data_IF_030304214899
#
_entry.id   IF_030304214899
#
_cell.length_a   1.000
_cell.length_b   1.000
_cell.length_c   1.000
_cell.angle_alpha   90.00
_cell.angle_beta   90.00
_cell.angle_gamma   90.00
#
_symmetry.space_group_name_H-M   'P 1'
#
loop_
_entity.id
_entity.type
_entity.pdbx_description
1 polymer ?
#
# COMPACT_ATOMS: atom_id res chain seq x y z
N UNK A 1 19.02 -29.84 38.09
CA UNK A 1 19.24 -29.12 37.04
C UNK A 1 19.58 -29.64 35.65
N UNK A 2 18.33 -29.96 35.46
CA UNK A 2 18.07 -30.23 33.80
C UNK A 2 19.22 -29.53 32.57
N UNK A 3 19.94 -30.21 31.97
CA UNK A 3 20.02 -29.76 30.70
C UNK A 3 19.60 -29.77 29.26
N UNK A 4 19.35 -28.36 29.47
CA UNK A 4 18.48 -28.34 27.99
C UNK A 4 19.87 -29.32 26.77
N UNK A 5 19.21 -29.90 26.26
CA UNK A 5 20.06 -30.37 25.36
C UNK A 5 18.86 -29.41 24.19
N UNK A 6 20.02 -28.93 23.57
CA UNK A 6 19.46 -27.92 22.50
C UNK A 6 19.99 -29.30 21.27
N UNK A 7 19.06 -29.82 20.75
CA UNK A 7 18.45 -30.71 19.50
C UNK A 7 17.91 -29.96 18.47
N UNK A 8 18.60 -29.15 17.91
CA UNK A 8 18.25 -28.69 16.48
C UNK A 8 18.25 -29.26 15.56
N UNK A 9 16.72 -29.92 15.56
CA UNK A 9 16.81 -31.32 14.67
C UNK A 9 17.14 -30.52 12.98
N UNK A 10 17.96 -30.86 12.73
CA UNK A 10 18.10 -30.83 11.30
C UNK A 10 17.06 -30.66 10.07
N UNK A 11 16.27 -29.64 9.89
CA UNK A 11 15.14 -29.69 9.17
C UNK A 11 14.26 -28.36 9.37
N UNK A 12 14.30 -28.62 10.70
CA UNK A 12 13.58 -27.06 11.24
C UNK A 12 13.76 -25.71 11.19
N UNK A 13 15.21 -25.37 11.02
CA UNK A 13 15.34 -24.55 10.71
C UNK A 13 14.97 -23.83 9.13
N UNK A 14 15.58 -25.26 8.26
CA UNK A 14 15.28 -24.68 6.72
C UNK A 14 13.68 -24.72 6.55
N UNK A 15 12.98 -25.16 7.53
CA UNK A 15 11.06 -25.01 7.02
C UNK A 15 10.47 -23.81 7.62
N UNK A 16 11.76 -23.14 8.75
CA UNK A 16 10.94 -21.93 9.13
C UNK A 16 11.01 -20.87 7.96
N UNK A 17 12.67 -20.96 7.38
CA UNK A 17 13.03 -20.03 6.75
C UNK A 17 12.07 -19.82 5.25
N UNK A 18 11.86 -21.20 5.23
CA UNK A 18 10.54 -21.32 3.86
C UNK A 18 9.19 -20.39 4.43
N UNK A 19 9.01 -20.50 5.88
CA UNK A 19 7.94 -20.31 6.17
C UNK A 19 7.73 -18.61 6.16
N UNK A 20 8.64 -18.05 6.81
CA UNK A 20 9.03 -16.73 6.67
C UNK A 20 8.98 -16.25 5.35
N UNK A 21 9.72 -16.58 4.24
CA UNK A 21 9.55 -16.69 2.65
C UNK A 21 8.15 -16.09 2.28
N UNK A 22 7.19 -17.22 2.50
CA UNK A 22 5.91 -17.19 2.39
C UNK A 22 5.26 -16.29 3.01
N UNK A 23 5.42 -15.73 4.25
CA UNK A 23 5.01 -14.70 4.41
C UNK A 23 4.87 -13.46 3.92
N UNK A 24 6.82 -13.34 3.37
CA UNK A 24 7.19 -11.93 2.92
C UNK A 24 6.54 -11.79 1.74
N UNK A 25 6.17 -13.21 1.01
CA UNK A 25 5.63 -13.08 -0.61
C UNK A 25 4.30 -12.72 -0.01
N UNK A 26 3.49 -13.38 0.71
CA UNK A 26 2.01 -13.13 0.98
C UNK A 26 2.02 -11.51 1.62
N UNK A 27 2.68 -11.28 1.89
CA UNK A 27 2.37 -9.47 2.52
C UNK A 27 3.23 -8.81 1.42
N UNK A 28 4.23 -8.98 0.60
CA UNK A 28 4.19 -7.91 -0.63
C UNK A 28 3.10 -8.40 -1.37
N UNK A 29 2.28 -9.16 -1.42
CA UNK A 29 1.22 -9.47 -2.43
C UNK A 29 0.19 -8.21 -2.06
N UNK A 30 -0.39 -8.14 -0.52
CA UNK A 30 -1.06 -7.29 0.21
C UNK A 30 -1.06 -5.92 0.16
N UNK A 31 0.31 -5.96 -0.20
CA UNK A 31 0.77 -3.94 -0.16
C UNK A 31 0.76 -4.02 -2.15
N UNK A 32 0.96 -5.05 -2.78
CA UNK A 32 0.96 -4.27 -3.99
C UNK A 32 -0.68 -4.27 -4.76
N UNK A 33 -1.52 -5.22 -3.92
CA UNK A 33 -3.04 -5.32 -4.34
C UNK A 33 -3.27 -3.73 -3.90
N UNK A 34 -3.12 -3.02 -2.39
CA UNK A 34 -3.46 -2.10 -2.00
C UNK A 34 -3.20 -0.98 -2.98
N UNK A 35 -1.79 -1.09 -3.47
CA UNK A 35 -1.18 0.03 -4.95
C UNK A 35 -1.70 0.19 -5.69
N UNK A 36 -2.20 -1.19 -6.53
CA UNK A 36 -3.34 -1.09 -7.43
C UNK A 36 -4.72 -0.38 -7.06
N UNK A 37 -5.25 -0.70 -6.06
CA UNK A 37 -6.80 0.47 -5.69
C UNK A 37 -6.40 1.55 -5.23
N UNK A 38 -5.46 2.01 -5.20
CA UNK A 38 -4.80 3.75 -4.92
C UNK A 38 -5.00 4.26 -6.06
N UNK A 39 -4.10 3.60 -6.62
CA UNK A 39 -3.92 3.96 -8.27
C UNK A 39 -5.27 4.26 -9.02
N UNK A 40 -6.26 3.33 -8.99
CA UNK A 40 -7.10 3.20 -9.44
C UNK A 40 -8.13 4.28 -8.77
N UNK A 41 -8.29 4.83 -7.37
CA UNK A 41 -8.88 5.70 -6.72
C UNK A 41 -8.47 6.78 -7.25
N UNK A 42 -7.54 7.17 -7.06
CA UNK A 42 -6.80 8.49 -7.75
C UNK A 42 -7.12 8.73 -9.03
N UNK A 43 -7.17 7.98 -9.99
CA UNK A 43 -7.67 7.89 -11.04
C UNK A 43 -9.36 8.00 -11.26
N UNK A 44 -9.86 7.46 -10.42
CA UNK A 44 -11.41 7.75 -10.65
C UNK A 44 -11.61 9.38 -9.94
N UNK A 45 -11.12 9.92 -8.70
CA UNK A 45 -11.27 11.27 -8.64
C UNK A 45 -10.64 12.13 -9.69
N UNK A 46 -9.77 11.71 -10.25
CA UNK A 46 -9.26 13.00 -11.10
C UNK A 46 -9.88 13.17 -12.49
N UNK A 47 -11.10 11.73 -12.59
CA UNK A 47 -11.91 11.84 -13.59
C UNK A 47 -12.88 12.65 -13.62
N UNK A 48 -13.16 12.48 -12.29
CA UNK A 48 -14.30 13.81 -11.76
C UNK A 48 -14.22 14.99 -11.89
N UNK A 49 -13.00 15.67 -11.91
CA UNK A 49 -12.66 16.96 -12.80
C UNK A 49 -13.46 17.43 -13.83
N UNK A 50 -13.26 16.09 -15.15
CA UNK A 50 -13.45 16.60 -16.35
C UNK A 50 -15.26 16.75 -16.16
N UNK A 51 -16.20 16.40 -15.27
CA UNK A 51 -17.54 16.18 -15.36
C UNK A 51 -18.00 17.48 -13.98
N UNK A 52 -17.13 18.71 -13.61
CA UNK A 52 -17.02 19.19 -12.77
C UNK A 52 -17.70 21.10 -13.30
N UNK A 53 -19.10 20.93 -12.99
CA UNK A 53 -19.50 22.80 -13.47
C UNK A 53 -19.38 23.65 -12.74
N UNK A 54 -17.91 24.22 -13.65
CA UNK A 54 -17.43 25.63 -13.39
C UNK A 54 -18.32 26.70 -12.89
N UNK A 55 -19.71 26.74 -13.32
CA UNK A 55 -20.98 27.74 -12.55
C UNK A 55 -21.55 27.63 -11.16
N UNK A 56 -21.04 26.34 -10.60
CA UNK A 56 -20.78 25.76 -9.12
C UNK A 56 -20.28 27.18 -8.13
N UNK A 57 -19.51 27.63 -8.93
CA UNK A 57 -18.09 28.78 -7.70
C UNK A 57 -19.20 29.95 -7.71
N UNK A 58 -19.75 30.27 -8.43
CA UNK A 58 -20.72 31.61 -8.79
C UNK A 58 -22.23 31.56 -8.58
N UNK A 59 -22.34 29.96 -7.96
CA UNK A 59 -23.59 29.91 -7.69
C UNK A 59 -24.35 29.89 -5.64
N UNK A 60 -25.04 30.30 -5.74
CA UNK A 60 -25.76 30.00 -3.97
C UNK A 60 -25.37 28.71 -3.49
N UNK A 61 -25.78 27.48 -4.41
CA UNK A 61 -25.04 26.27 -3.52
C UNK A 61 -23.67 26.13 -3.31
N UNK A 62 -22.86 27.37 -3.93
CA UNK A 62 -21.17 26.84 -3.47
C UNK A 62 -21.12 26.40 -2.16
N UNK A 63 -21.42 27.71 -0.77
CA UNK A 63 -21.45 26.81 0.53
C UNK A 63 -21.80 25.37 0.71
N UNK A 64 -22.26 24.65 0.01
CA UNK A 64 -22.36 23.32 0.28
C UNK A 64 -21.68 22.42 -0.62
N UNK A 65 -20.67 22.73 -1.70
CA UNK A 65 -20.59 21.86 -2.97
C UNK A 65 -19.06 22.55 -2.41
N UNK A 66 -18.62 23.35 -2.13
CA UNK A 66 -16.75 23.78 -2.31
C UNK A 66 -16.23 22.58 -1.02
N UNK A 67 -17.01 22.38 0.35
CA UNK A 67 -16.26 21.98 1.08
C UNK A 67 -16.05 20.52 0.89
N UNK A 68 -16.72 20.16 0.02
CA UNK A 68 -16.99 18.27 -0.73
C UNK A 68 -15.53 18.21 -1.64
N UNK A 69 -15.63 19.42 -2.45
CA UNK A 69 -14.73 19.15 -3.10
C UNK A 69 -13.13 19.43 -2.83
N UNK A 70 -12.79 20.29 -1.82
CA UNK A 70 -12.01 20.16 -1.22
C UNK A 70 -11.33 18.87 -0.05
N UNK A 71 -12.75 17.93 0.19
CA UNK A 71 -12.34 17.09 0.56
C UNK A 71 -11.84 15.70 -0.75
N UNK A 72 -12.44 16.16 -1.70
CA UNK A 72 -11.94 15.18 -2.59
C UNK A 72 -10.13 15.64 -3.08
N UNK A 73 -9.65 17.16 -3.27
CA UNK A 73 -8.48 17.38 -3.36
C UNK A 73 -7.37 16.88 -2.38
N UNK A 74 -8.00 17.10 -0.79
CA UNK A 74 -7.13 16.76 0.45
C UNK A 74 -6.89 14.93 -0.05
N UNK A 75 -8.10 13.96 -0.61
CA UNK A 75 -8.09 12.74 -0.80
C UNK A 75 -6.68 12.20 -1.63
N UNK A 76 -7.73 12.85 -2.92
CA UNK A 76 -6.12 12.88 -3.85
C UNK A 76 -4.79 12.88 -3.25
N UNK A 77 -4.46 14.27 -2.73
CA UNK A 77 -3.10 14.65 -2.21
C UNK A 77 -2.78 13.47 -1.22
N UNK A 78 -3.40 12.99 -0.24
CA UNK A 78 -3.32 11.86 0.30
C UNK A 78 -2.95 10.73 -0.79
N UNK A 79 -3.72 10.31 -1.45
CA UNK A 79 -3.41 8.92 -2.46
C UNK A 79 -1.43 8.86 -3.60
N UNK A 80 -1.76 10.55 -3.70
CA UNK A 80 -0.43 10.80 -4.33
C UNK A 80 0.85 10.32 -3.61
N UNK A 81 0.60 10.85 -2.42
CA UNK A 81 1.68 10.72 -1.31
C UNK A 81 1.70 9.27 -0.77
N UNK A 82 0.53 8.47 -0.40
CA UNK A 82 0.97 7.13 -0.36
C UNK A 82 1.25 6.27 -1.23
N UNK A 83 1.29 6.55 -2.69
CA UNK A 83 1.78 6.12 -3.35
C UNK A 83 3.24 6.51 -3.95
N UNK A 84 3.27 7.86 -3.94
CA UNK A 84 4.63 7.97 -3.84
C UNK A 84 5.82 7.30 -2.97
N UNK A 85 4.84 7.19 -1.47
CA UNK A 85 6.08 6.65 -0.23
C UNK A 85 6.07 5.18 -0.86
N UNK A 86 4.71 4.32 -0.95
CA UNK A 86 4.41 2.45 -1.37
C UNK A 86 5.56 2.17 -2.34
N UNK A 87 5.88 2.84 -3.34
CA UNK A 87 6.36 2.50 -4.29
C UNK A 87 8.00 2.02 -3.79
N UNK A 88 8.71 2.45 -3.55
CA UNK A 88 10.27 2.56 -3.38
C UNK A 88 10.34 1.65 -2.21
N UNK A 89 9.50 1.49 -1.07
CA UNK A 89 9.40 0.51 -0.62
C UNK A 89 9.05 -0.68 -1.00
N UNK A 90 8.39 -1.26 -1.73
CA UNK A 90 7.99 -2.42 -2.84
C UNK A 90 9.29 -2.67 -3.18
N UNK A 91 9.87 -1.71 -4.33
CA UNK A 91 11.07 -1.96 -5.00
C UNK A 91 12.17 -2.55 -4.17
N UNK A 92 12.46 -2.11 -2.95
CA UNK A 92 13.47 -2.56 -2.10
C UNK A 92 13.05 -4.03 -1.31
N UNK A 93 12.06 -4.13 -0.81
CA UNK A 93 11.32 -5.62 -0.65
C UNK A 93 11.45 -6.67 -1.92
N UNK A 94 11.13 -6.18 -2.81
CA UNK A 94 11.40 -7.45 -4.09
C UNK A 94 12.69 -7.33 -4.49
N UNK A 95 13.64 -6.79 -4.17
CA UNK A 95 14.98 -6.76 -4.86
C UNK A 95 16.14 -7.39 -2.97
N UNK A 96 15.24 -7.31 -2.09
CA UNK A 96 15.84 -8.09 -0.69
C UNK A 96 15.99 -9.29 -1.12
N UNK A 97 17.59 -9.62 -0.64
CA UNK A 97 17.71 -11.53 -0.81
C UNK A 97 16.78 -12.43 0.01
N UNK A 98 16.19 -13.16 -0.91
CA UNK A 98 15.68 -14.45 -0.38
C UNK A 98 16.95 -14.66 1.37
N UNK A 99 16.30 -14.72 2.39
CA UNK A 99 16.86 -15.23 3.95
C UNK A 99 16.77 -16.76 3.82
N UNK A 100 16.74 -17.44 2.59
CA UNK A 100 17.14 -18.74 2.07
C UNK A 100 17.98 -18.82 1.36
N UNK A 101 18.83 -17.84 1.07
CA UNK A 101 20.00 -17.42 0.03
C UNK A 101 21.23 -17.54 0.78
N UNK A 102 21.14 -17.17 2.08
CA UNK A 102 22.44 -16.73 2.93
C UNK A 102 22.70 -18.02 3.75
#
# INVERSE_FOLDING_TARGET
MSSFENTTVPGSTLDAIKLDEYHLHSFIGMVMEKLAIDKRHLNDLKSLETIWDPNWTKSSIWPLVSPLLSYFEAEKSHLEQSIQELVPILAELQRAPSPASA
#
